data_IF_233827919397
#
_entry.id   IF_233827919397
#
_cell.length_a   1.000
_cell.length_b   1.000
_cell.length_c   1.000
_cell.angle_alpha   90.00
_cell.angle_beta   90.00
_cell.angle_gamma   90.00
#
_symmetry.space_group_name_H-M   'P 1'
#
loop_
_entity.id
_entity.type
_entity.pdbx_description
1 polymer ?
#
# COMPACT_ATOMS: atom_id res chain seq x y z
N UNK A 1 -66.15 -4.06 -13.02
CA UNK A 1 -65.16 -4.92 -12.36
C UNK A 1 -64.39 -5.28 -13.20
N UNK A 2 -63.30 -4.80 -13.91
CA UNK A 2 -62.43 -4.95 -14.69
C UNK A 2 -61.19 -5.54 -14.17
N UNK A 3 -61.18 -7.62 -14.26
CA UNK A 3 -59.63 -7.65 -13.55
C UNK A 3 -58.87 -7.19 -13.84
N UNK A 4 -57.43 -6.48 -13.85
CA UNK A 4 -56.18 -6.53 -14.51
C UNK A 4 -55.27 -8.03 -14.07
N UNK A 5 -55.38 -8.44 -15.43
CA UNK A 5 -54.57 -9.73 -15.70
C UNK A 5 -52.75 -9.26 -14.52
N UNK A 6 -52.56 -9.34 -13.94
CA UNK A 6 -51.03 -10.12 -13.42
C UNK A 6 -50.19 -9.99 -14.46
N UNK A 7 -49.20 -9.05 -15.06
CA UNK A 7 -48.57 -9.56 -15.41
C UNK A 7 -47.62 -10.61 -15.15
N UNK A 8 -47.66 -11.93 -15.07
CA UNK A 8 -46.54 -12.90 -14.57
C UNK A 8 -45.12 -12.37 -15.68
N UNK A 9 -44.91 -11.92 -16.49
CA UNK A 9 -43.96 -12.16 -16.68
C UNK A 9 -42.70 -10.44 -16.74
N UNK A 10 -42.52 -10.21 -16.01
CA UNK A 10 -41.66 -8.99 -15.50
C UNK A 10 -40.77 -9.90 -15.49
N UNK A 11 -39.34 -9.86 -16.32
CA UNK A 11 -38.14 -9.92 -16.24
C UNK A 11 -37.13 -9.47 -15.29
N UNK A 12 -36.73 -10.55 -14.42
CA UNK A 12 -36.09 -9.64 -13.20
C UNK A 12 -35.02 -8.46 -13.70
N UNK A 13 -35.22 -7.38 -12.98
CA UNK A 13 -34.79 -5.54 -13.73
C UNK A 13 -33.04 -6.49 -13.93
N UNK A 14 -32.92 -6.37 -14.96
CA UNK A 14 -31.62 -6.86 -15.31
C UNK A 14 -30.31 -5.43 -14.57
N UNK A 15 -29.60 -6.22 -13.54
CA UNK A 15 -28.38 -5.12 -12.77
C UNK A 15 -27.63 -4.44 -14.34
N UNK A 16 -27.26 -3.58 -13.99
CA UNK A 16 -26.49 -2.59 -14.62
C UNK A 16 -24.95 -2.57 -14.75
N UNK A 17 -24.54 -3.07 -13.04
CA UNK A 17 -23.47 -3.05 -12.71
C UNK A 17 -22.76 -4.76 -12.88
N UNK A 18 -21.54 -4.88 -13.18
CA UNK A 18 -20.62 -6.21 -13.27
C UNK A 18 -20.90 -6.33 -11.44
N UNK A 19 -20.93 -8.29 -11.97
CA UNK A 19 -21.23 -8.43 -10.40
C UNK A 19 -19.66 -8.51 -10.11
N UNK A 20 -18.52 -8.77 -10.32
CA UNK A 20 -17.44 -8.12 -9.97
C UNK A 20 -17.12 -6.75 -9.46
N UNK A 21 -17.58 -5.81 -9.57
CA UNK A 21 -18.03 -4.47 -9.27
C UNK A 21 -18.93 -4.39 -7.97
N UNK A 22 -19.97 -5.24 -8.36
CA UNK A 22 -20.54 -4.88 -7.20
C UNK A 22 -20.53 -5.92 -6.11
N UNK A 23 -19.39 -7.06 -6.07
CA UNK A 23 -19.01 -7.52 -5.10
C UNK A 23 -17.61 -7.19 -4.07
N UNK A 24 -17.02 -5.86 -4.81
CA UNK A 24 -16.33 -5.26 -4.05
C UNK A 24 -16.89 -4.27 -2.98
N UNK A 25 -16.18 -4.51 -1.60
CA UNK A 25 -17.09 -3.85 -0.56
C UNK A 25 -16.42 -2.14 -0.91
N UNK A 26 -17.44 -1.38 -0.23
CA UNK A 26 -16.74 0.03 -0.03
C UNK A 26 -15.62 0.51 0.70
N UNK A 27 -14.82 1.07 0.54
CA UNK A 27 -13.50 1.16 1.05
C UNK A 27 -13.96 2.08 2.68
N UNK A 28 -14.27 1.17 3.64
CA UNK A 28 -14.01 1.85 4.61
C UNK A 28 -13.42 2.83 5.02
N UNK A 29 -12.35 3.39 4.93
CA UNK A 29 -11.30 4.69 4.81
C UNK A 29 -12.21 5.70 4.55
N UNK A 30 -12.94 5.40 3.34
CA UNK A 30 -13.29 6.06 2.38
C UNK A 30 -14.97 7.46 3.60
N UNK A 31 -15.37 6.07 3.76
CA UNK A 31 -16.72 6.49 5.00
C UNK A 31 -16.07 7.88 6.04
N UNK A 32 -15.04 7.55 6.37
CA UNK A 32 -14.15 8.35 7.32
C UNK A 32 -13.92 9.43 6.58
N UNK A 33 -13.48 9.43 5.81
CA UNK A 33 -12.97 10.97 5.05
C UNK A 33 -13.97 11.83 4.72
N UNK A 34 -15.07 11.15 3.97
CA UNK A 34 -16.22 11.82 3.73
C UNK A 34 -16.66 12.29 5.10
N UNK A 35 -16.63 11.88 6.47
CA UNK A 35 -17.12 12.64 7.74
C UNK A 35 -16.08 13.82 8.32
N UNK A 36 -14.70 13.45 8.07
CA UNK A 36 -13.82 14.33 8.80
C UNK A 36 -14.09 15.49 7.66
N UNK A 37 -14.05 15.60 5.90
CA UNK A 37 -14.27 16.84 5.25
C UNK A 37 -15.79 17.66 5.84
N UNK A 38 -16.22 17.20 7.18
CA UNK A 38 -17.54 17.86 7.89
C UNK A 38 -17.24 18.96 8.69
N UNK A 39 -15.76 18.51 9.34
CA UNK A 39 -15.42 18.67 10.92
C UNK A 39 -14.63 19.58 10.74
N UNK A 40 -14.74 20.42 11.61
CA UNK A 40 -13.55 21.43 11.90
C UNK A 40 -12.55 21.14 12.90
N UNK A 41 -11.56 21.18 13.29
CA UNK A 41 -10.52 21.46 14.05
C UNK A 41 -10.10 19.81 13.89
N UNK A 42 -10.02 18.97 13.37
CA UNK A 42 -10.11 17.07 13.27
C UNK A 42 -8.34 17.60 12.81
N UNK A 43 -7.68 16.71 14.06
CA UNK A 43 -6.50 16.18 13.81
C UNK A 43 -6.05 14.88 12.71
N UNK A 44 -5.92 15.05 11.88
CA UNK A 44 -5.55 13.77 10.74
C UNK A 44 -4.75 12.58 11.00
N UNK A 45 -5.01 11.86 11.70
CA UNK A 45 -3.75 10.56 11.93
C UNK A 45 -4.52 9.41 10.46
N UNK A 46 -5.12 9.92 10.20
CA UNK A 46 -5.86 8.65 9.02
C UNK A 46 -5.61 8.62 7.88
N UNK A 47 -4.65 9.78 7.35
CA UNK A 47 -4.12 9.99 5.92
C UNK A 47 -2.60 9.30 5.55
N UNK A 48 -2.57 8.69 5.00
CA UNK A 48 -1.37 7.90 4.55
C UNK A 48 -0.29 8.41 3.72
N UNK A 49 0.07 9.62 3.44
CA UNK A 49 0.30 10.26 2.59
C UNK A 49 2.20 11.21 3.38
N UNK A 50 2.96 11.52 2.74
CA UNK A 50 3.83 12.31 3.50
C UNK A 50 3.43 13.84 3.57
N UNK A 51 3.90 14.09 4.80
CA UNK A 51 3.45 15.65 5.12
C UNK A 51 4.65 16.24 4.36
N UNK A 52 5.19 16.04 3.18
CA UNK A 52 6.69 17.11 3.07
C UNK A 52 5.86 17.59 1.91
N UNK A 53 6.47 18.35 1.58
CA UNK A 53 6.62 19.04 0.33
C UNK A 53 7.60 18.45 -0.93
N UNK A 54 7.25 17.53 -2.38
CA UNK A 54 8.10 17.46 -3.05
C UNK A 54 9.30 18.31 -3.42
N UNK A 55 10.00 18.00 -2.79
CA UNK A 55 11.80 18.60 -3.14
C UNK A 55 12.30 19.34 -4.88
N UNK A 56 12.31 20.52 -4.56
CA UNK A 56 12.32 21.47 -4.86
C UNK A 56 12.63 21.21 -6.74
N UNK A 57 13.96 20.68 -6.24
CA UNK A 57 14.99 20.07 -7.28
C UNK A 57 13.85 18.96 -8.41
N UNK A 58 13.33 18.29 -7.87
CA UNK A 58 11.70 17.87 -8.31
C UNK A 58 11.11 18.68 -8.93
N UNK A 59 10.49 19.59 -8.65
CA UNK A 59 9.15 20.26 -8.69
C UNK A 59 9.80 20.99 -10.17
N UNK A 60 11.22 22.00 -9.69
CA UNK A 60 11.76 22.48 -11.02
C UNK A 60 11.82 22.10 -12.14
N UNK A 61 11.94 20.66 -12.22
CA UNK A 61 12.43 19.93 -13.67
C UNK A 61 10.95 19.83 -14.48
N UNK A 62 10.21 19.59 -13.21
CA UNK A 62 8.08 19.42 -13.74
C UNK A 62 8.15 20.72 -14.51
N UNK A 63 8.10 21.80 -13.57
CA UNK A 63 8.10 23.37 -15.00
C UNK A 63 8.93 23.66 -15.91
N UNK A 64 10.11 23.06 -15.43
CA UNK A 64 11.16 22.92 -16.97
C UNK A 64 10.70 22.45 -18.14
N UNK A 65 10.11 20.91 -17.56
CA UNK A 65 9.60 20.46 -18.92
C UNK A 65 8.72 20.51 -19.50
N UNK A 66 7.50 21.37 -18.78
CA UNK A 66 6.26 22.73 -19.30
C UNK A 66 6.89 23.43 -20.24
N UNK A 67 8.03 24.44 -19.27
CA UNK A 67 8.26 25.41 -20.31
C UNK A 67 8.91 24.82 -21.97
N UNK A 68 9.77 23.82 -21.32
CA UNK A 68 10.59 22.95 -22.78
C UNK A 68 9.51 22.97 -24.12
N UNK A 69 8.04 22.58 -23.41
CA UNK A 69 6.82 22.36 -24.25
C UNK A 69 7.01 20.60 -24.59
N UNK A 70 7.62 20.04 -23.32
CA UNK A 70 7.35 18.60 -23.31
C UNK A 70 5.89 18.12 -22.28
N UNK A 71 5.35 17.85 -23.70
CA UNK A 71 3.52 17.74 -23.30
C UNK A 71 2.73 16.74 -24.16
N UNK A 72 3.79 16.10 -25.12
CA UNK A 72 3.56 14.66 -25.62
C UNK A 72 3.53 13.67 -25.13
N UNK A 73 2.93 12.56 -25.71
CA UNK A 73 2.81 11.14 -25.40
C UNK A 73 4.11 10.79 -25.45
N UNK A 74 4.37 10.02 -24.52
CA UNK A 74 6.16 9.27 -24.40
C UNK A 74 5.90 7.92 -25.45
N UNK A 75 6.82 6.66 -24.95
CA UNK A 75 6.29 5.82 -24.86
C UNK A 75 5.92 4.69 -23.92
N UNK A 76 5.03 4.15 -24.45
CA UNK A 76 4.32 3.12 -23.66
C UNK A 76 5.00 2.26 -22.17
N UNK A 77 5.98 2.32 -22.73
CA UNK A 77 7.01 1.38 -21.36
C UNK A 77 7.45 2.56 -20.30
N UNK A 78 6.92 4.23 -21.19
CA UNK A 78 7.81 5.12 -20.18
C UNK A 78 8.98 5.83 -20.76
N UNK A 79 9.86 6.64 -20.50
CA UNK A 79 10.48 7.62 -20.98
C UNK A 79 11.79 6.31 -20.90
N UNK A 80 13.32 5.79 -21.76
CA UNK A 80 14.42 5.54 -21.86
C UNK A 80 14.70 5.98 -20.54
N UNK A 81 15.18 7.30 -20.46
CA UNK A 81 16.20 7.76 -19.96
C UNK A 81 15.51 7.78 -18.29
N UNK A 82 14.45 7.78 -17.92
CA UNK A 82 13.63 7.27 -16.61
C UNK A 82 14.11 5.38 -16.46
N UNK A 83 13.61 4.73 -16.88
CA UNK A 83 13.78 3.26 -16.92
C UNK A 83 15.56 3.33 -17.01
N UNK A 84 16.63 4.22 -17.55
CA UNK A 84 17.96 3.38 -17.23
C UNK A 84 17.94 4.16 -16.00
N UNK A 85 18.11 4.86 -15.47
CA UNK A 85 18.16 5.95 -14.42
C UNK A 85 17.61 5.16 -13.06
N UNK A 86 16.62 4.54 -13.37
CA UNK A 86 15.58 3.16 -12.20
C UNK A 86 16.71 1.90 -12.39
N UNK A 87 16.82 1.88 -13.66
CA UNK A 87 17.76 0.49 -13.81
C UNK A 87 19.06 0.47 -12.73
N UNK A 88 19.94 1.48 -13.15
CA UNK A 88 20.90 1.87 -11.95
C UNK A 88 20.75 1.91 -10.48
N UNK A 89 19.79 2.75 -10.20
CA UNK A 89 18.95 2.98 -8.99
C UNK A 89 19.39 1.69 -8.15
N UNK A 90 18.54 0.46 -8.99
CA UNK A 90 17.59 -1.05 -8.69
C UNK A 90 19.35 -1.87 -8.02
N UNK A 91 20.08 -1.98 -9.43
CA UNK A 91 21.36 -2.24 -9.67
C UNK A 91 22.19 -1.70 -8.56
N UNK A 92 22.13 -0.45 -8.51
CA UNK A 92 23.00 0.30 -6.96
C UNK A 92 22.75 0.08 -5.43
N UNK A 93 21.42 -0.17 -4.89
CA UNK A 93 20.91 -0.39 -3.87
C UNK A 93 20.92 -1.82 -3.76
N UNK A 94 19.84 -2.56 -4.61
CA UNK A 94 19.62 -4.36 -4.32
C UNK A 94 20.42 -5.13 -4.86
N UNK A 95 21.37 -5.05 -6.06
CA UNK A 95 21.95 -5.55 -6.88
C UNK A 95 21.09 -6.70 -7.56
N UNK A 96 20.57 -6.03 -8.43
CA UNK A 96 18.89 -6.59 -8.94
C UNK A 96 19.31 -5.33 -10.42
N UNK A 97 19.78 -6.41 -11.06
CA UNK A 97 19.73 -5.77 -12.77
C UNK A 97 18.69 -6.30 -14.10
N UNK A 98 17.50 -5.02 -14.44
CA UNK A 98 17.27 -5.40 -15.33
C UNK A 98 17.52 -4.33 -16.45
N UNK A 99 16.73 -5.56 -17.67
CA UNK A 99 16.87 -4.51 -18.85
C UNK A 99 15.81 -3.70 -18.86
N UNK A 100 16.42 -1.63 -19.15
CA UNK A 100 15.52 -0.88 -18.82
C UNK A 100 14.87 -0.84 -19.88
N UNK A 101 14.79 -1.61 -21.18
CA UNK A 101 13.94 -1.77 -22.44
C UNK A 101 13.03 -2.69 -22.49
N UNK A 102 13.19 -3.91 -21.49
CA UNK A 102 12.07 -5.12 -21.75
C UNK A 102 11.57 -5.37 -20.12
N UNK A 103 12.33 -4.88 -19.42
CA UNK A 103 12.15 -5.55 -18.25
C UNK A 103 11.53 -4.41 -17.22
N UNK A 104 11.08 -3.11 -17.34
CA UNK A 104 10.91 -2.12 -16.91
C UNK A 104 9.16 -0.97 -17.36
N UNK A 105 8.76 -0.72 -16.61
CA UNK A 105 7.35 -0.44 -16.96
C UNK A 105 7.08 0.69 -15.90
N UNK A 106 6.92 2.27 -16.59
CA UNK A 106 6.41 3.38 -15.64
C UNK A 106 5.29 3.10 -15.74
N UNK A 107 4.73 3.18 -14.65
CA UNK A 107 2.96 3.41 -14.40
C UNK A 107 1.87 4.42 -13.72
N UNK A 108 1.20 4.62 -13.36
CA UNK A 108 0.31 5.78 -13.14
C UNK A 108 0.08 5.38 -11.33
N UNK A 109 1.44 5.67 -10.79
CA UNK A 109 1.21 5.38 -9.19
C UNK A 109 1.63 3.60 -9.06
N UNK A 110 1.95 2.74 -8.23
CA UNK A 110 1.96 1.68 -7.49
C UNK A 110 0.66 0.96 -7.75
N UNK A 111 -0.48 1.49 -7.86
CA UNK A 111 -1.89 1.40 -8.02
C UNK A 111 -2.33 0.95 -9.22
N UNK A 112 -1.47 1.44 -10.36
CA UNK A 112 -2.09 0.72 -11.77
C UNK A 112 -0.94 -0.64 -12.03
N UNK A 113 0.42 -0.18 -11.45
CA UNK A 113 1.13 -1.45 -11.50
C UNK A 113 0.74 -2.68 -10.68
N UNK A 114 0.04 -2.90 -9.43
CA UNK A 114 -0.54 -3.73 -8.89
C UNK A 114 -2.11 -3.92 -9.79
N UNK A 115 -2.33 -3.28 -10.19
CA UNK A 115 -3.93 -3.10 -10.97
C UNK A 115 -3.20 -4.58 -12.37
N UNK A 116 -2.53 -3.87 -13.13
CA UNK A 116 -1.71 -4.63 -14.16
C UNK A 116 -1.38 -5.87 -13.47
N UNK A 117 -0.55 -6.06 -13.13
CA UNK A 117 -0.02 -7.73 -12.42
C UNK A 117 -0.71 -8.44 -12.32
N UNK A 118 -1.74 -8.20 -11.50
CA UNK A 118 -3.11 -9.21 -11.33
C UNK A 118 -3.57 -9.25 -12.76
N UNK A 119 -3.83 -8.41 -13.28
CA UNK A 119 -4.61 -8.57 -14.64
C UNK A 119 -3.85 -9.57 -15.40
N UNK A 120 -2.58 -9.08 -15.38
CA UNK A 120 -1.82 -9.57 -16.25
C UNK A 120 -1.39 -11.42 -16.17
N UNK A 121 -1.23 -11.55 -14.99
CA UNK A 121 -1.36 -13.05 -14.37
C UNK A 121 -2.54 -13.74 -14.09
N UNK A 122 -3.48 -13.79 -13.41
CA UNK A 122 -4.88 -14.08 -13.11
C UNK A 122 -5.75 -14.46 -14.42
N UNK A 123 -5.82 -15.99 -14.08
CA UNK A 123 -6.96 -16.08 -14.81
C UNK A 123 -8.24 -16.33 -14.42
N UNK A 124 -9.27 -16.92 -14.78
CA UNK A 124 -10.58 -17.35 -13.90
C UNK A 124 -10.64 -18.00 -12.69
N UNK A 125 -10.50 -18.14 -11.15
CA UNK A 125 -10.46 -19.05 -10.59
C UNK A 125 -9.35 -19.15 -10.11
N UNK A 126 -8.30 -18.50 -10.46
CA UNK A 126 -6.83 -18.43 -9.43
C UNK A 126 -6.69 -18.04 -8.31
N UNK A 127 -5.80 -18.20 -7.59
CA UNK A 127 -5.64 -18.04 -5.97
C UNK A 127 -4.14 -17.10 -6.23
N UNK A 128 -4.84 -15.86 -5.04
CA UNK A 128 -3.56 -15.39 -4.65
C UNK A 128 -3.43 -15.23 -3.26
N UNK A 129 -2.54 -15.68 -2.54
CA UNK A 129 -2.22 -15.47 -1.32
C UNK A 129 -1.96 -13.88 -0.85
N UNK A 130 -2.80 -13.94 -0.19
CA UNK A 130 -2.62 -11.67 0.47
C UNK A 130 -2.90 -12.26 1.84
N UNK A 131 -1.41 -11.11 2.19
CA UNK A 131 -1.86 -11.04 3.80
C UNK A 131 -2.82 -10.05 4.22
N UNK A 132 -3.43 -10.45 5.70
CA UNK A 132 -4.22 -10.29 6.48
C UNK A 132 -3.68 -10.12 8.12
N UNK A 133 -3.56 -8.43 8.63
CA UNK A 133 -3.88 -7.31 7.44
C UNK A 133 -2.96 -7.03 6.46
N UNK A 134 -3.62 -5.95 5.45
CA UNK A 134 -2.80 -5.71 4.44
C UNK A 134 -3.49 -3.98 3.44
N UNK A 135 -2.66 -4.33 2.41
CA UNK A 135 -3.50 -2.83 1.96
C UNK A 135 -4.55 -2.93 1.81
N UNK A 136 -5.18 -2.24 1.58
CA UNK A 136 -6.98 -2.18 1.25
C UNK A 136 -7.18 -2.73 -0.41
N UNK A 137 -5.61 -2.35 -1.16
CA UNK A 137 -6.62 -2.54 -2.61
C UNK A 137 -5.93 -3.73 -3.15
N UNK A 138 -5.00 -4.10 -2.06
CA UNK A 138 -4.67 -5.95 -2.57
C UNK A 138 -5.83 -7.01 -3.20
N UNK A 139 -7.17 -7.00 -2.04
CA UNK A 139 -7.94 -7.73 -2.32
C UNK A 139 -9.01 -7.43 -3.56
N UNK A 140 -9.24 -6.43 -3.45
CA UNK A 140 -9.90 -5.63 -4.50
C UNK A 140 -9.25 -6.04 -6.08
N UNK A 141 -8.09 -5.56 -6.04
CA UNK A 141 -7.13 -5.88 -7.27
C UNK A 141 -7.02 -7.58 -7.85
N UNK A 142 -6.88 -8.29 -7.02
CA UNK A 142 -7.71 -9.72 -7.10
C UNK A 142 -8.76 -9.88 -8.09
N UNK A 143 -9.84 -9.79 -7.03
CA UNK A 143 -10.89 -10.23 -7.11
C UNK A 143 -11.43 -9.34 -8.69
N UNK A 144 -10.94 -7.90 -8.96
CA UNK A 144 -11.37 -7.52 -10.20
C UNK A 144 -10.66 -8.16 -11.58
N UNK A 145 -9.60 -8.85 -11.15
CA UNK A 145 -9.03 -9.71 -12.42
C UNK A 145 -9.56 -11.03 -12.52
N UNK A 146 -10.73 -11.33 -11.73
CA UNK A 146 -11.41 -12.77 -11.73
C UNK A 146 -10.79 -13.85 -10.69
N UNK A 147 -9.73 -13.52 -10.21
CA UNK A 147 -8.99 -14.53 -8.93
C UNK A 147 -9.77 -15.05 -7.66
N UNK A 148 -8.93 -15.23 -6.88
CA UNK A 148 -9.47 -15.39 -5.40
C UNK A 148 -8.35 -15.23 -4.35
N UNK A 149 -9.28 -14.56 -3.65
CA UNK A 149 -8.27 -13.86 -2.30
C UNK A 149 -8.22 -15.25 -1.28
N UNK A 150 -7.15 -15.16 -1.29
CA UNK A 150 -6.48 -16.30 -0.18
C UNK A 150 -5.53 -15.60 1.09
N UNK A 151 -6.63 -15.49 2.25
CA UNK A 151 -5.74 -14.50 3.57
C UNK A 151 -5.08 -15.55 3.85
N UNK A 152 -3.29 -14.94 4.61
CA UNK A 152 -2.57 -15.49 4.80
C UNK A 152 -2.43 -14.29 6.38
N UNK A 153 -2.88 -14.67 7.26
CA UNK A 153 -3.58 -14.54 8.79
C UNK A 153 -1.64 -13.79 9.25
N UNK A 154 -1.70 -12.71 9.89
CA UNK A 154 -0.78 -11.94 10.59
C UNK A 154 -0.63 -11.68 12.15
N UNK A 155 -0.28 -11.47 12.92
CA UNK A 155 -0.57 -11.46 14.35
C UNK A 155 0.63 -10.49 14.93
N UNK A 156 0.21 -9.87 15.85
CA UNK A 156 1.15 -9.02 16.49
C UNK A 156 2.21 -9.97 17.63
N UNK A 157 1.90 -11.29 17.94
CA UNK A 157 3.19 -12.20 18.19
C UNK A 157 3.94 -12.27 17.27
N UNK A 158 3.61 -12.62 15.97
CA UNK A 158 4.73 -12.60 14.84
C UNK A 158 4.85 -11.44 14.62
N UNK A 159 5.20 -10.40 14.57
CA UNK A 159 5.21 -8.91 14.12
C UNK A 159 4.64 -8.23 13.36
N UNK A 160 3.23 -9.15 13.09
CA UNK A 160 2.49 -8.82 11.77
C UNK A 160 3.76 -9.42 10.20
N UNK A 161 4.48 -10.33 10.48
CA UNK A 161 5.10 -10.84 9.65
C UNK A 161 4.63 -12.58 8.83
N UNK A 162 4.55 -11.93 7.49
CA UNK A 162 3.80 -13.41 7.15
C UNK A 162 5.12 -14.82 7.00
N UNK A 163 4.70 -15.81 7.89
CA UNK A 163 5.72 -16.38 7.85
C UNK A 163 5.30 -18.01 6.84
N UNK A 164 6.41 -18.32 6.44
CA UNK A 164 6.17 -19.19 5.34
C UNK A 164 5.70 -20.84 5.94
N UNK A 165 5.60 -20.71 7.42
CA UNK A 165 5.45 -21.88 7.55
C UNK A 165 3.32 -21.85 7.63
N UNK A 166 2.72 -20.70 7.66
CA UNK A 166 1.30 -20.07 7.24
C UNK A 166 1.29 -20.02 5.83
N UNK A 167 2.04 -20.05 5.14
CA UNK A 167 1.67 -20.07 3.38
C UNK A 167 1.81 -21.19 2.93
N UNK A 168 2.38 -22.48 3.77
CA UNK A 168 2.39 -23.66 2.94
C UNK A 168 1.05 -24.29 2.88
N UNK A 169 0.56 -23.99 3.86
CA UNK A 169 -0.49 -25.25 4.16
C UNK A 169 -1.98 -24.41 3.22
N UNK A 170 -1.86 -23.47 2.94
CA UNK A 170 -2.56 -22.34 1.86
C UNK A 170 -2.60 -22.66 0.39
N UNK A 171 -1.43 -23.49 0.05
CA UNK A 171 -0.74 -23.84 -1.27
C UNK A 171 -2.20 -24.70 -1.74
N UNK A 172 -2.88 -24.22 -3.06
CA UNK A 172 -3.53 -25.60 -3.94
C UNK A 172 -3.04 -25.25 -5.06
N UNK A 173 -3.82 -26.40 -6.08
CA UNK A 173 -3.09 -26.40 -7.48
C UNK A 173 -3.59 -24.93 -7.95
N UNK A 174 -4.48 -24.10 -7.74
CA UNK A 174 -4.78 -23.20 -7.84
C UNK A 174 -4.20 -21.71 -7.79
N UNK A 175 -3.17 -21.90 -6.89
CA UNK A 175 -2.07 -21.02 -6.80
C UNK A 175 -1.29 -20.72 -7.01
N UNK A 176 -1.70 -18.97 -7.84
CA UNK A 176 -1.60 -18.28 -9.02
C UNK A 176 0.16 -18.12 -8.48
N UNK A 177 0.03 -17.45 -7.22
CA UNK A 177 1.37 -16.49 -6.54
C UNK A 177 1.06 -16.27 -5.25
N UNK A 178 1.89 -15.66 -4.46
CA UNK A 178 2.30 -14.92 -2.93
C UNK A 178 2.21 -13.42 -3.60
N UNK A 179 1.07 -12.34 -2.83
CA UNK A 179 1.68 -10.94 -2.69
C UNK A 179 2.04 -10.71 -1.30
N UNK A 180 2.88 -9.68 -1.07
CA UNK A 180 3.79 -9.33 0.04
C UNK A 180 3.87 -7.78 -0.30
N UNK A 181 3.54 -6.96 0.95
CA UNK A 181 3.91 -5.66 0.75
C UNK A 181 4.91 -5.30 2.25
N UNK A 182 5.92 -5.47 2.13
CA UNK A 182 7.13 -4.35 3.31
C UNK A 182 7.94 -3.59 2.98
N UNK A 183 8.40 -2.61 3.69
CA UNK A 183 7.70 -2.04 4.83
C UNK A 183 6.20 -2.09 5.04
N UNK A 184 5.39 -2.97 5.77
CA UNK A 184 4.02 -2.90 5.54
C UNK A 184 2.89 -1.88 5.84
N UNK A 185 1.90 -1.87 5.36
CA UNK A 185 0.49 -1.44 5.53
C UNK A 185 -0.23 -2.19 5.65
N UNK A 186 -1.06 -1.89 7.37
CA UNK A 186 -0.90 -1.13 8.25
C UNK A 186 -0.21 -1.19 9.57
N UNK A 187 0.93 -2.44 9.11
CA UNK A 187 1.56 -2.32 10.76
C UNK A 187 3.19 -1.99 9.94
N UNK A 188 3.44 -1.04 9.49
CA UNK A 188 5.00 -1.03 9.91
C UNK A 188 5.88 -2.39 10.47
N UNK A 189 5.52 -2.87 9.89
CA UNK A 189 6.36 -4.24 9.84
C UNK A 189 6.86 -3.80 9.32
N UNK A 190 8.43 -4.80 9.29
CA UNK A 190 9.51 -5.16 7.95
C UNK A 190 9.83 -6.30 8.55
N UNK A 191 10.50 -7.25 7.02
CA UNK A 191 11.16 -8.65 7.37
C UNK A 191 12.17 -8.51 6.79
N UNK A 192 12.98 -9.28 7.18
CA UNK A 192 14.68 -9.74 7.37
C UNK A 192 14.89 -10.30 6.03
N UNK A 193 15.83 -10.70 5.80
CA UNK A 193 16.44 -11.13 4.57
C UNK A 193 15.94 -12.72 4.86
N UNK A 194 16.49 -13.13 6.09
CA UNK A 194 16.19 -14.81 6.02
C UNK A 194 14.87 -14.97 6.12
N UNK A 195 14.01 -14.34 6.61
CA UNK A 195 12.29 -14.63 6.53
C UNK A 195 12.10 -14.28 5.30
N UNK A 196 12.15 -13.49 4.54
CA UNK A 196 12.13 -13.72 3.15
C UNK A 196 12.83 -14.70 2.46
N UNK A 197 13.50 -15.27 2.77
CA UNK A 197 14.05 -16.40 1.74
C UNK A 197 13.52 -17.38 2.20
N UNK A 198 12.92 -17.66 3.35
CA UNK A 198 12.02 -18.84 3.88
C UNK A 198 10.45 -18.66 2.73
N UNK A 199 9.88 -17.59 2.62
CA UNK A 199 9.02 -17.31 1.67
C UNK A 199 9.64 -17.82 0.35
N UNK A 200 10.60 -17.10 -0.34
CA UNK A 200 11.31 -17.60 -1.88
C UNK A 200 11.37 -18.98 -1.84
N UNK A 201 11.44 -19.70 -0.63
CA UNK A 201 11.87 -21.60 -0.79
C UNK A 201 10.69 -21.82 -0.90
N UNK A 202 9.07 -21.29 -0.19
CA UNK A 202 7.82 -21.71 -0.43
C UNK A 202 7.64 -21.54 -2.14
N UNK A 203 7.73 -20.25 -2.48
CA UNK A 203 7.68 -19.98 -3.88
C UNK A 203 8.12 -20.70 -5.18
N UNK A 204 9.73 -21.35 -4.40
CA UNK A 204 10.05 -22.00 -5.68
C UNK A 204 9.64 -23.71 -5.91
N UNK A 205 9.43 -23.87 -4.55
CA UNK A 205 8.74 -25.78 -4.48
C UNK A 205 7.41 -25.77 -4.88
N UNK A 206 6.98 -24.63 -4.94
CA UNK A 206 5.45 -25.01 -6.06
C UNK A 206 5.42 -23.84 -6.41
N UNK A 207 6.58 -23.33 -7.43
CA UNK A 207 6.14 -22.44 -8.97
C UNK A 207 5.10 -21.57 -9.02
N UNK A 208 5.35 -21.14 -7.62
CA UNK A 208 4.45 -19.58 -7.43
C UNK A 208 5.58 -18.08 -7.78
N UNK A 209 4.50 -17.60 -8.60
CA UNK A 209 4.88 -15.93 -8.50
C UNK A 209 5.18 -15.12 -7.35
N UNK A 210 5.59 -13.92 -7.28
CA UNK A 210 5.56 -13.54 -5.78
C UNK A 210 5.46 -11.98 -6.58
N UNK A 211 4.35 -11.36 -5.98
CA UNK A 211 4.10 -9.99 -6.18
C UNK A 211 4.57 -9.05 -4.68
N UNK A 212 5.84 -8.30 -5.60
CA UNK A 212 6.77 -7.55 -3.79
C UNK A 212 6.35 -5.80 -4.05
N UNK A 213 5.25 -5.81 -3.30
CA UNK A 213 4.96 -3.97 -2.98
C UNK A 213 6.12 -3.94 -1.97
N UNK A 214 7.10 -3.06 -2.67
CA UNK A 214 8.20 -2.25 -2.10
C UNK A 214 7.85 -1.17 -2.08
N UNK A 215 6.69 -0.46 -2.14
CA UNK A 215 6.59 1.66 -2.27
C UNK A 215 7.45 2.37 -1.08
N UNK A 216 7.01 1.24 0.10
CA UNK A 216 8.08 1.67 1.40
C UNK A 216 9.22 1.22 1.55
N UNK A 217 10.09 0.65 0.91
CA UNK A 217 11.75 0.52 0.58
C UNK A 217 12.72 1.63 1.18
N UNK A 218 12.69 2.89 1.22
CA UNK A 218 13.15 3.56 1.63
C UNK A 218 12.83 4.22 3.19
N UNK A 219 11.92 3.66 3.69
CA UNK A 219 11.17 4.11 4.80
C UNK A 219 11.43 3.06 5.86
N UNK A 220 12.55 2.61 6.17
CA UNK A 220 13.14 1.57 7.07
C UNK A 220 13.97 2.40 8.40
N UNK A 221 13.43 2.05 9.27
CA UNK A 221 14.42 3.01 10.55
C UNK A 221 15.42 1.96 11.31
N UNK A 222 15.78 0.80 11.00
CA UNK A 222 16.09 -0.18 11.74
C UNK A 222 16.77 -1.01 11.20
N UNK A 223 17.86 -0.76 10.68
CA UNK A 223 18.44 -1.97 8.88
C UNK A 223 17.86 -1.46 8.16
N UNK A 224 18.22 -2.50 7.27
CA UNK A 224 18.22 -1.70 5.57
C UNK A 224 17.00 -3.25 5.20
N UNK A 225 16.38 -2.74 3.81
CA UNK A 225 15.34 -3.10 2.92
C UNK A 225 16.00 -4.29 2.25
N UNK A 226 15.27 -5.74 2.10
CA UNK A 226 15.74 -6.33 1.37
C UNK A 226 14.46 -6.17 0.31
N UNK A 227 15.26 -6.27 -1.17
CA UNK A 227 14.52 -6.35 -2.62
C UNK A 227 14.20 -7.40 -2.82
N UNK A 228 13.01 -8.20 -2.42
CA UNK A 228 12.59 -9.89 -3.08
C UNK A 228 13.06 -10.39 -4.16
N UNK A 229 13.14 -9.23 -5.36
CA UNK A 229 14.01 -9.68 -6.22
C UNK A 229 15.62 -10.09 -6.09
N UNK A 230 16.31 -9.51 -5.49
CA UNK A 230 17.12 -9.49 -5.12
C UNK A 230 17.79 -11.24 -4.29
N UNK A 231 16.56 -11.61 -4.09
CA UNK A 231 16.85 -13.27 -3.54
C UNK A 231 17.86 -14.14 -4.35
N UNK A 232 18.26 -15.33 -4.25
CA UNK A 232 18.62 -16.13 -5.31
C UNK A 232 17.42 -16.94 -5.84
N UNK A 233 17.12 -17.01 -6.96
CA UNK A 233 16.61 -17.87 -8.27
C UNK A 233 14.68 -16.81 -8.24
N UNK A 234 15.17 -15.68 -7.39
CA UNK A 234 13.54 -14.82 -7.15
C UNK A 234 13.63 -14.03 -8.42
N UNK A 235 14.43 -13.45 -8.51
CA UNK A 235 14.39 -12.48 -10.08
C UNK A 235 12.89 -12.69 -11.48
N UNK A 236 13.12 -14.07 -11.84
CA UNK A 236 12.50 -14.69 -12.57
C UNK A 236 11.01 -14.64 -12.11
N UNK A 237 10.88 -14.50 -11.20
CA UNK A 237 9.58 -14.63 -10.51
C UNK A 237 9.00 -13.76 -9.77
N UNK A 238 9.63 -12.39 -9.96
CA UNK A 238 8.76 -11.84 -9.06
C UNK A 238 8.64 -10.39 -10.25
N UNK A 239 7.55 -9.96 -9.41
CA UNK A 239 6.94 -8.39 -10.09
C UNK A 239 7.03 -7.68 -8.98
N UNK A 240 7.85 -6.75 -9.36
CA UNK A 240 8.58 -5.90 -8.12
C UNK A 240 7.54 -4.82 -8.54
N UNK A 241 6.68 -3.90 -7.43
CA UNK A 241 6.38 -2.88 -7.64
C UNK A 241 6.78 -1.57 -6.62
N UNK A 242 7.12 -1.22 -6.98
CA UNK A 242 7.78 0.49 -6.80
C UNK A 242 7.74 1.87 -7.19
N UNK A 243 7.71 3.00 -6.11
CA UNK A 243 7.14 4.18 -6.84
C UNK A 243 7.87 5.25 -6.35
N UNK A 244 7.30 6.49 -6.35
CA UNK A 244 8.12 7.68 -5.85
C UNK A 244 7.19 8.56 -4.75
N UNK A 245 5.80 8.01 -4.68
CA UNK A 245 5.17 8.24 -3.84
C UNK A 245 5.19 8.50 -2.65
N UNK A 246 5.91 7.85 -2.01
CA UNK A 246 6.29 7.81 -0.52
C UNK A 246 7.87 8.30 -0.03
N UNK A 247 8.58 7.62 -1.09
CA UNK A 247 10.46 8.06 -0.84
C UNK A 247 10.28 9.80 -0.85
N UNK A 248 10.25 9.78 -2.37
CA UNK A 248 10.18 11.36 -2.63
C UNK A 248 9.28 12.25 -2.16
N UNK A 249 8.00 11.94 -1.49
CA UNK A 249 6.57 13.35 -1.50
C UNK A 249 6.02 13.40 -2.36
N UNK A 250 5.68 12.31 -3.63
CA UNK A 250 5.25 12.79 -5.04
C UNK A 250 3.66 11.99 -4.83
N UNK A 251 3.24 12.27 -3.82
CA UNK A 251 2.17 11.05 -3.73
C UNK A 251 0.68 11.13 -5.36
N UNK A 252 1.19 13.15 -5.34
CA UNK A 252 -0.12 13.48 -6.08
C UNK A 252 0.60 13.84 -7.51
N UNK A 253 1.57 13.37 -7.55
CA UNK A 253 2.41 12.93 -9.06
C UNK A 253 1.77 11.91 -9.51
N UNK A 254 1.31 11.11 -8.94
CA UNK A 254 0.96 9.84 -9.61
C UNK A 254 1.64 9.00 -10.36
N UNK A 255 3.01 8.65 -9.72
CA UNK A 255 4.24 7.95 -10.66
C UNK A 255 4.79 6.61 -10.01
N UNK A 256 4.75 5.80 -10.39
CA UNK A 256 5.17 4.37 -9.95
C UNK A 256 6.32 4.14 -10.99
N UNK A 257 6.32 2.19 -10.67
CA UNK A 257 7.14 1.35 -11.88
C UNK A 257 6.44 -0.47 -11.40
N UNK A 258 6.87 -1.05 -12.67
CA UNK A 258 6.95 -2.55 -12.23
C UNK A 258 8.16 -2.65 -12.91
N UNK A 259 8.63 -4.08 -12.20
CA UNK A 259 9.81 -4.74 -12.76
C UNK A 259 9.98 -6.27 -12.50
N UNK A 260 9.57 -6.50 -13.75
CA UNK A 260 9.56 -8.05 -14.04
C UNK A 260 10.40 -8.60 -15.04
N UNK A 261 9.84 -10.20 -15.08
CA UNK A 261 10.79 -10.68 -16.63
C UNK A 261 10.16 -9.99 -17.71
N UNK A 262 10.48 -10.41 -18.95
CA UNK A 262 10.03 -9.66 -20.54
C UNK A 262 8.33 -10.21 -20.62
N UNK A 263 8.36 -11.63 -20.33
CA UNK A 263 6.83 -11.71 -20.67
C UNK A 263 5.61 -11.44 -19.89
N UNK A 264 6.44 -11.07 -18.57
CA UNK A 264 4.89 -10.37 -17.91
C UNK A 264 4.82 -9.00 -18.14
N UNK A 265 6.13 -8.17 -18.08
CA UNK A 265 5.80 -6.82 -18.21
C UNK A 265 5.31 -6.58 -19.59
N UNK A 266 5.39 -7.53 -20.80
CA UNK A 266 4.84 -7.19 -22.14
C UNK A 266 3.41 -7.66 -21.61
N UNK A 267 2.68 -8.81 -20.80
CA UNK A 267 1.96 -8.51 -20.44
C UNK A 267 0.70 -7.65 -20.06
N UNK A 268 1.86 -7.15 -18.86
CA UNK A 268 1.52 -5.73 -18.31
C UNK A 268 1.10 -4.24 -19.42
N UNK A 269 1.94 -4.30 -20.28
CA UNK A 269 2.29 -3.78 -21.30
C UNK A 269 1.25 -3.04 -22.24
N UNK A 270 0.45 -4.53 -22.38
CA UNK A 270 -0.72 -4.95 -23.46
C UNK A 270 -1.79 -3.89 -22.92
N UNK A 271 -2.25 -4.44 -21.51
CA UNK A 271 -2.85 -3.78 -20.60
C UNK A 271 -2.84 -2.03 -20.62
N UNK A 272 -1.56 -1.93 -20.29
CA UNK A 272 -1.66 -0.50 -19.89
C UNK A 272 -1.69 0.31 -20.94
N UNK A 273 -1.08 -0.10 -22.52
CA UNK A 273 -1.37 0.82 -23.71
C UNK A 273 -3.29 1.24 -24.23
N UNK A 274 -3.85 0.26 -23.58
CA UNK A 274 -4.96 0.22 -23.76
C UNK A 274 -6.07 0.82 -22.96
N UNK A 275 -5.42 0.69 -21.69
CA UNK A 275 -5.91 1.80 -20.37
C UNK A 275 -5.71 3.10 -20.27
N UNK A 276 -4.31 3.43 -20.59
CA UNK A 276 -4.04 4.74 -19.39
C UNK A 276 -2.65 5.56 -20.76
N UNK A 277 -2.15 4.38 -21.36
CA UNK A 277 -1.35 4.69 -23.00
C UNK A 277 0.28 5.15 -22.40
N UNK A 278 0.36 5.84 -21.25
CA UNK A 278 1.55 6.21 -21.17
C UNK A 278 1.17 7.47 -19.54
N UNK A 279 1.97 7.27 -18.60
CA UNK A 279 2.36 8.28 -17.11
C UNK A 279 2.41 9.61 -18.06
N UNK A 280 2.10 10.08 -17.06
CA UNK A 280 2.48 11.80 -17.12
C UNK A 280 3.97 12.12 -17.38
N UNK A 281 4.50 13.14 -18.74
CA UNK A 281 5.58 13.29 -19.21
C UNK A 281 6.54 14.10 -17.77
N UNK A 282 5.30 14.86 -17.41
CA UNK A 282 6.36 15.84 -16.25
C UNK A 282 6.90 15.61 -15.22
N UNK A 283 5.89 14.59 -14.74
CA UNK A 283 5.79 13.38 -13.95
C UNK A 283 6.85 12.34 -14.19
N UNK A 284 7.96 11.80 -15.28
CA UNK A 284 8.55 11.37 -15.20
C UNK A 284 9.82 11.69 -15.34
N UNK A 285 9.74 13.39 -15.85
CA UNK A 285 11.22 14.33 -16.02
C UNK A 285 11.47 14.56 -14.31
N UNK A 286 10.55 14.70 -13.60
CA UNK A 286 10.51 15.27 -12.13
C UNK A 286 11.65 13.71 -11.59
N UNK A 287 10.73 12.48 -11.96
CA UNK A 287 11.28 11.29 -11.29
C UNK A 287 12.99 10.98 -11.76
N UNK A 288 13.37 11.59 -12.92
CA UNK A 288 15.05 11.21 -13.15
C UNK A 288 15.79 12.32 -11.92
N UNK A 289 15.05 13.29 -11.85
CA UNK A 289 15.70 14.59 -11.31
C UNK A 289 15.72 13.52 -9.72
N UNK A 290 14.52 13.58 -8.89
CA UNK A 290 14.23 12.70 -7.86
C UNK A 290 15.59 11.46 -7.74
N UNK A 291 15.35 10.49 -8.69
CA UNK A 291 16.12 9.53 -8.48
C UNK A 291 18.01 10.10 -8.17
N UNK A 292 18.35 11.26 -9.32
CA UNK A 292 19.67 11.82 -9.11
C UNK A 292 19.76 12.61 -8.15
N UNK A 293 19.09 13.61 -7.37
CA UNK A 293 19.46 14.57 -6.54
C UNK A 293 18.39 14.32 -5.90
N UNK A 294 17.79 13.26 -5.38
CA UNK A 294 16.72 13.20 -4.20
C UNK A 294 16.83 12.81 -2.66
N UNK A 295 18.02 11.99 -3.13
CA UNK A 295 18.95 10.93 -1.93
C UNK A 295 18.75 11.63 -0.76
N UNK A 296 19.52 12.70 -0.33
CA UNK A 296 19.59 13.79 0.65
C UNK A 296 18.41 14.02 1.75
N UNK A 297 17.49 14.27 0.65
CA UNK A 297 16.12 14.92 1.28
C UNK A 297 15.45 13.49 2.35
N UNK A 298 15.47 12.35 1.36
CA UNK A 298 14.93 11.36 1.84
C UNK A 298 15.68 10.75 3.07
N UNK A 299 17.05 10.97 3.06
CA UNK A 299 17.57 10.66 4.56
C UNK A 299 16.95 11.20 5.71
N UNK A 300 16.65 12.74 5.31
CA UNK A 300 16.47 13.53 6.53
C UNK A 300 15.16 13.48 6.74
N UNK A 301 13.91 13.09 5.58
CA UNK A 301 12.70 12.98 5.68
C UNK A 301 12.25 11.68 7.12
N UNK A 302 13.20 10.58 6.21
CA UNK A 302 13.38 9.09 7.09
C UNK A 302 13.93 9.44 8.40
N UNK A 303 14.76 10.13 8.72
CA UNK A 303 15.00 10.83 10.38
C UNK A 303 14.18 11.45 10.99
N UNK A 304 13.34 12.17 10.47
CA UNK A 304 12.04 12.95 10.87
C UNK A 304 11.53 11.91 11.24
N UNK A 305 11.08 10.96 10.47
CA UNK A 305 9.74 9.75 11.05
C UNK A 305 10.34 9.13 11.64
N UNK A 306 11.59 8.70 12.01
CA UNK A 306 12.12 7.55 13.21
C UNK A 306 11.68 8.65 14.44
N UNK A 307 12.00 10.00 14.11
CA UNK A 307 11.80 10.88 15.82
C UNK A 307 9.97 10.57 15.85
N UNK A 308 9.30 11.04 14.82
CA UNK A 308 7.62 11.10 15.18
C UNK A 308 7.64 9.80 15.46
N UNK A 309 8.07 8.51 14.85
CA UNK A 309 7.76 7.38 15.24
C UNK A 309 7.87 7.31 16.72
N UNK A 310 8.86 7.20 17.59
CA UNK A 310 9.18 6.80 18.86
C UNK A 310 8.16 7.73 19.75
N UNK A 311 7.75 9.26 19.14
CA UNK A 311 6.70 9.49 20.49
C UNK A 311 5.66 9.18 20.32
N UNK A 312 4.90 8.64 19.08
CA UNK A 312 3.93 7.83 18.65
C UNK A 312 3.30 6.84 19.64
N UNK A 313 4.74 6.37 19.31
CA UNK A 313 4.70 4.35 20.05
C UNK A 313 5.23 4.59 21.68
N UNK A 314 5.55 5.14 21.92
CA UNK A 314 5.83 5.84 23.82
C UNK A 314 4.42 6.54 24.28
N UNK A 315 4.00 7.64 23.27
CA UNK A 315 2.53 8.05 23.55
C UNK A 315 1.09 7.00 23.66
N UNK A 316 1.52 5.95 22.89
CA UNK A 316 0.11 5.34 23.02
C UNK A 316 0.45 4.19 23.69
N UNK A 317 1.45 3.70 24.12
CA UNK A 317 1.82 2.82 25.31
C UNK A 317 1.61 3.91 26.56
N UNK A 318 1.61 4.60 26.78
CA UNK A 318 1.51 5.72 28.20
C UNK A 318 0.03 6.52 28.40
N UNK A 319 -0.80 5.97 27.54
CA UNK A 319 -2.22 6.26 26.96
C UNK A 319 -3.03 4.89 27.78
N UNK A 320 -2.18 3.46 27.28
CA UNK A 320 -2.62 2.54 27.81
C UNK A 320 -3.14 1.81 27.02
N UNK A 321 -2.58 2.06 25.26
CA UNK A 321 -2.94 1.48 24.24
C UNK A 321 -1.01 0.46 23.43
N UNK A 322 -1.63 -0.84 23.64
CA UNK A 322 -0.67 -1.93 23.70
C UNK A 322 -0.34 -1.50 21.95
N UNK A 323 1.07 -1.19 21.79
CA UNK A 323 1.40 -0.92 20.26
C UNK A 323 2.79 -1.68 19.62
N UNK A 324 2.82 -2.50 18.78
CA UNK A 324 3.98 -2.90 18.22
C UNK A 324 4.51 -2.20 17.45
N UNK A 325 6.00 -2.18 17.99
CA UNK A 325 6.97 -0.85 17.49
C UNK A 325 7.24 -0.91 16.29
N UNK A 326 6.73 -0.31 15.12
CA UNK A 326 6.81 -0.17 13.85
C UNK A 326 8.30 -0.03 13.55
N UNK A 327 8.82 -0.73 11.97
CA UNK A 327 10.63 -0.67 11.83
C UNK A 327 10.45 -0.22 10.49
N UNK A 328 9.04 0.04 10.11
CA UNK A 328 8.88 0.69 8.48
C UNK A 328 8.21 1.56 8.56
N UNK A 329 7.70 2.61 7.40
CA UNK A 329 6.33 2.86 6.65
C UNK A 329 6.27 4.03 7.69
N UNK A 330 5.21 4.62 7.91
CA UNK A 330 4.84 6.05 8.93
C UNK A 330 3.61 5.47 9.35
N UNK A 331 3.73 4.07 10.12
CA UNK A 331 1.99 3.93 10.42
C UNK A 331 2.20 3.42 12.18
N UNK A 332 2.21 3.21 12.94
CA UNK A 332 1.35 2.66 14.00
C UNK A 332 -0.18 2.14 14.00
N UNK A 333 -0.04 0.93 15.20
CA UNK A 333 -1.08 -0.29 15.08
C UNK A 333 -1.68 -0.91 16.21
N UNK A 334 -2.06 0.30 17.38
CA UNK A 334 -2.01 -0.01 18.32
C UNK A 334 -3.69 -1.10 18.37
N UNK A 335 -3.84 -1.61 19.65
CA UNK A 335 -4.29 -2.45 19.98
C UNK A 335 -5.90 -1.21 21.27
N UNK A 336 -6.69 -1.85 20.65
CA UNK A 336 -7.74 -0.93 21.05
C UNK A 336 -8.91 -1.82 22.55
N UNK A 337 -8.41 -3.08 22.21
CA UNK A 337 -9.34 -3.78 22.70
C UNK A 337 -9.66 -3.70 24.36
N UNK A 338 -8.50 -3.51 24.66
CA UNK A 338 -8.94 -2.86 26.60
C UNK A 338 -9.37 -1.99 26.60
N UNK A 339 -10.38 -1.03 25.73
CA UNK A 339 -11.27 -0.01 25.52
C UNK A 339 -13.15 -0.84 25.79
N UNK A 340 -12.55 -2.27 25.52
CA UNK A 340 -14.04 -1.99 24.76
C UNK A 340 -14.71 -2.37 23.97
N UNK A 341 -14.03 -1.62 22.96
CA UNK A 341 -15.01 -1.08 21.84
C UNK A 341 -13.96 -1.68 20.59
N UNK A 342 -14.94 -2.25 19.89
CA UNK A 342 -14.82 -2.38 18.24
C UNK A 342 -13.64 -1.26 17.38
N UNK A 343 -13.04 -1.70 16.89
CA UNK A 343 -11.78 -0.68 15.90
C UNK A 343 -12.91 0.11 14.92
N UNK A 344 -13.88 -0.20 15.03
CA UNK A 344 -15.04 0.96 14.18
C UNK A 344 -15.48 1.78 15.04
N UNK A 345 -15.97 0.87 16.39
CA UNK A 345 -16.75 2.12 17.43
C UNK A 345 -15.54 2.82 17.91
N UNK A 346 -14.15 2.47 18.23
CA UNK A 346 -13.38 3.15 18.43
C UNK A 346 -13.17 4.47 17.73
N UNK A 347 -12.57 4.10 16.11
CA UNK A 347 -12.56 5.61 15.51
C UNK A 347 -13.66 6.13 15.34
N UNK A 348 -14.57 6.06 15.04
CA UNK A 348 -15.92 6.99 14.78
C UNK A 348 -16.36 7.96 16.14
N UNK A 349 -16.52 7.25 17.60
CA UNK A 349 -16.20 7.78 18.87
C UNK A 349 -15.17 9.06 18.87
N UNK A 350 -13.88 8.14 19.04
CA UNK A 350 -12.62 9.57 19.02
C UNK A 350 -13.12 10.51 17.75
N UNK A 351 -12.94 10.19 16.59
CA UNK A 351 -13.09 11.61 16.36
C UNK A 351 -14.45 12.63 16.46
N UNK A 352 -15.45 11.86 16.90
CA UNK A 352 -17.06 12.44 17.08
C UNK A 352 -16.70 13.43 18.17
N UNK A 353 -16.38 12.31 19.45
CA UNK A 353 -15.71 12.89 20.77
C UNK A 353 -14.40 14.24 21.13
N UNK A 354 -13.44 13.66 20.74
CA UNK A 354 -11.90 14.11 20.36
C UNK A 354 -11.35 14.76 19.56
N UNK A 355 -12.44 15.12 18.18
CA UNK A 355 -12.11 15.37 17.29
C UNK A 355 -10.08 14.81 16.18
N UNK A 356 -10.45 13.71 16.49
CA UNK A 356 -9.12 12.54 16.26
C UNK A 356 -9.39 11.67 15.28
N UNK A 357 -9.07 11.91 14.19
CA UNK A 357 -9.41 11.01 13.39
C UNK A 357 -7.95 9.55 12.88
N UNK A 358 -8.32 8.34 13.19
CA UNK A 358 -8.24 6.63 12.73
C UNK A 358 -8.28 6.41 11.97
N UNK A 359 -7.66 5.15 11.25
CA UNK A 359 -8.70 4.13 10.41
C UNK A 359 -8.90 3.28 11.09
N UNK A 360 -9.87 2.71 10.69
CA UNK A 360 -10.32 0.75 11.82
C UNK A 360 -9.74 -0.01 11.10
N UNK A 361 -8.86 -0.44 12.05
CA UNK A 361 -8.02 -2.35 11.41
C UNK A 361 -8.70 -3.18 10.46
N UNK A 362 -10.02 -3.02 10.83
CA UNK A 362 -11.53 -3.61 9.81
C UNK A 362 -11.00 -3.14 8.30
N UNK A 363 -10.68 -2.07 8.27
CA UNK A 363 -10.21 -1.61 6.56
C UNK A 363 -9.21 -2.31 5.86
N UNK A 364 -8.16 -3.49 6.84
CA UNK A 364 -7.01 -3.63 6.36
C UNK A 364 -7.47 -5.39 6.46
N UNK A 365 -8.45 -6.06 6.95
CA UNK A 365 -8.62 -7.32 6.93
C UNK A 365 -9.04 -7.60 8.30
N UNK A 366 -9.67 -9.15 8.67
CA UNK A 366 -10.13 -9.51 9.81
C UNK A 366 -9.51 -9.29 10.92
N UNK A 367 -7.63 -9.76 10.68
CA UNK A 367 -7.11 -9.68 11.51
C UNK A 367 -6.50 -8.26 11.95
N UNK A 368 -7.29 -7.53 11.89
CA UNK A 368 -7.07 -6.07 12.18
C UNK A 368 -8.37 -5.37 13.34
N UNK A 369 -9.15 -6.22 13.16
CA UNK A 369 -10.69 -6.06 14.23
C UNK A 369 -10.31 -5.30 15.58
N UNK A 370 -9.08 -5.85 16.19
CA UNK A 370 -8.84 -5.17 17.38
C UNK A 370 -8.42 -3.68 17.22
N UNK A 371 -7.29 -3.58 16.16
CA UNK A 371 -6.32 -2.45 15.99
C UNK A 371 -6.97 -1.23 15.43
N UNK A 372 -6.39 -0.13 15.38
CA UNK A 372 -6.80 1.00 14.53
C UNK A 372 -5.11 1.61 14.10
N UNK A 373 -5.11 2.12 12.71
CA UNK A 373 -4.00 2.63 11.80
C UNK A 373 -3.87 4.18 12.38
N UNK A 374 -3.03 4.38 13.36
CA UNK A 374 -2.35 6.08 13.15
C UNK A 374 -0.70 6.44 12.02
N UNK A 375 -1.67 7.15 11.56
CA UNK A 375 -0.55 7.56 10.48
C UNK A 375 0.21 8.96 11.81
N UNK A 376 2.11 8.69 11.06
CA UNK A 376 2.51 9.56 11.96
C UNK A 376 3.61 10.75 11.26
N UNK A 377 3.02 10.92 9.92
CA UNK A 377 3.24 11.85 8.70
C UNK A 377 2.65 13.03 9.10
N UNK A 378 2.90 13.23 9.85
CA UNK A 378 2.45 14.81 10.24
C UNK A 378 3.26 15.47 11.32
N UNK A 379 3.05 16.86 11.86
CA UNK A 379 4.03 17.67 12.56
C UNK A 379 4.08 16.76 14.04
N UNK A 380 4.74 17.16 15.10
CA UNK A 380 5.24 16.74 16.10
C UNK A 380 3.89 17.81 16.74
N UNK A 381 3.91 18.68 17.06
CA UNK A 381 2.73 19.01 17.67
C UNK A 381 1.22 18.76 17.44
N UNK A 382 0.79 18.11 16.11
CA UNK A 382 -0.17 17.46 15.76
C UNK A 382 -0.17 16.25 16.20
N UNK A 383 1.01 15.09 16.58
CA UNK A 383 1.00 14.16 17.30
C UNK A 383 0.58 14.19 18.79
N UNK A 384 1.40 15.11 19.31
CA UNK A 384 0.77 15.52 21.03
C UNK A 384 -0.37 15.82 21.37
N UNK A 385 -0.46 16.46 20.51
CA UNK A 385 -2.10 17.03 20.87
C UNK A 385 -3.24 16.22 20.39
N UNK A 386 -3.00 15.31 19.29
CA UNK A 386 -3.88 13.80 18.72
C UNK A 386 -3.27 12.37 20.29
N UNK A 387 -1.96 12.42 21.03
CA UNK A 387 -2.17 11.61 22.10
C UNK A 387 -2.67 12.26 23.09
N UNK A 388 -3.02 13.83 23.26
CA UNK A 388 -3.48 13.99 24.69
C UNK A 388 -4.83 13.75 24.44
N UNK A 389 -5.31 14.09 23.17
CA UNK A 389 -7.20 13.87 23.23
C UNK A 389 -7.37 12.17 22.95
N UNK A 390 -6.42 11.31 23.04
CA UNK A 390 -6.74 10.06 22.45
C UNK A 390 -6.62 9.24 24.13
N UNK A 391 -5.55 9.99 25.00
CA UNK A 391 -5.63 9.74 26.25
C UNK A 391 -6.63 9.82 27.39
N UNK A 392 -7.28 11.06 27.13
CA UNK A 392 -8.65 11.91 27.71
C UNK A 392 -9.87 10.31 27.36
N UNK A 393 -9.79 10.17 26.03
CA UNK A 393 -10.68 9.23 25.50
C UNK A 393 -10.76 7.68 25.98
N UNK A 394 -9.37 7.70 26.21
CA UNK A 394 -9.30 5.83 26.18
C UNK A 394 -9.36 5.79 28.11
N UNK A 395 -9.05 6.92 28.82
CA UNK A 395 -9.50 6.74 30.45
C UNK A 395 -11.26 6.79 30.61
N UNK A 396 -11.62 7.88 30.02
CA UNK A 396 -13.12 7.22 29.95
C UNK A 396 -13.94 5.91 29.74
N UNK A 397 -13.32 5.01 28.66
CA UNK A 397 -13.64 3.72 28.26
C UNK A 397 -13.10 3.06 28.70
N UNK A 398 -11.78 2.78 29.30
CA UNK A 398 -11.64 2.07 30.70
C UNK A 398 -11.98 2.10 31.70
N UNK A 399 -12.08 2.85 32.10
CA UNK A 399 -13.10 3.28 33.60
C UNK A 399 -14.50 2.86 33.55
N UNK A 400 -15.13 2.68 32.11
CA UNK A 400 -16.57 2.29 32.28
C UNK A 400 -16.82 0.96 31.83
N UNK A 401 -15.55 0.08 32.38
CA UNK A 401 -15.53 -1.56 31.70
C UNK A 401 -14.90 -1.85 32.88
N UNK A 402 -14.08 -1.14 33.52
CA UNK A 402 -13.55 -1.72 35.12
C UNK A 402 -14.72 -1.75 36.64
#
# INVERSE_FOLDING_TARGET
MVLRAKDDNARPARSWVSERAASIPRSGIRKFFDLIATMDGVISLGVGEPDYVTPWCVREAAIYAIEKGHTMYTSNYGLLELREALAELLDRRYGVRYDPKSELLITVGVSEALDLAMRAIINPGDEIIVPDPGYVSYAPCVILAGGKVVPVHTRVEDEFKVRATAIQPLVTPRTKGILIGYPNNPTGAVMTRDELLEIARVARRNDLLVISDEIYDRLVYDGQHTCFSSLPGMKERTILLGGFSKAYAMTGWRLGYAAANPDILEAMLRIHQYTILCAPIMAQKAAVEAIRHGEPLVQEMVADYNRRRRVMVKGLQEIGLSCFEPKGAFYAFPDVSGTGLSSDDFAEKLLKEEKVAVVPGTAFGTCGANHVRCCYATSLDEIQEALSRMGKFVERYVRKNG
#
